data_IF_836199698531
#
_entry.id   IF_836199698531
#
_cell.length_a   1.000
_cell.length_b   1.000
_cell.length_c   1.000
_cell.angle_alpha   90.00
_cell.angle_beta   90.00
_cell.angle_gamma   90.00
#
_symmetry.space_group_name_H-M   'P 1'
#
loop_
_entity.id
_entity.type
_entity.pdbx_description
1 polymer ?
#
# COMPACT_ATOMS: atom_id res chain seq x y z
N UNK A 1 -17.50 31.14 41.64
CA UNK A 1 -15.87 31.61 40.73
C UNK A 1 -14.75 30.65 41.17
N UNK A 2 -14.15 30.65 42.37
CA UNK A 2 -12.84 29.72 42.57
C UNK A 2 -12.97 28.30 42.06
N UNK A 3 -14.50 27.29 42.92
CA UNK A 3 -14.40 26.11 42.13
C UNK A 3 -14.87 25.66 41.09
N UNK A 4 -15.58 26.37 40.31
CA UNK A 4 -15.46 26.38 38.73
C UNK A 4 -14.64 26.32 37.87
N UNK A 5 -13.72 27.00 38.19
CA UNK A 5 -11.71 26.92 37.84
C UNK A 5 -11.19 25.58 38.24
N UNK A 6 -11.38 25.28 39.22
CA UNK A 6 -10.87 23.84 39.97
C UNK A 6 -11.04 22.87 39.43
N UNK A 7 -12.87 22.64 39.40
CA UNK A 7 -13.31 22.20 38.68
C UNK A 7 -13.28 21.50 37.12
N UNK A 8 -12.51 22.70 36.53
CA UNK A 8 -12.28 22.66 35.25
C UNK A 8 -10.76 22.61 34.84
N UNK A 9 -9.84 22.96 35.55
CA UNK A 9 -8.29 22.34 35.75
C UNK A 9 -8.73 21.06 36.16
N UNK A 10 -9.27 20.37 37.22
CA UNK A 10 -9.55 18.52 37.41
C UNK A 10 -9.63 17.99 36.16
N UNK A 11 -10.72 18.58 35.36
CA UNK A 11 -11.70 17.99 33.82
C UNK A 11 -10.21 18.03 32.62
N UNK A 12 -9.99 19.14 32.54
CA UNK A 12 -8.83 19.15 31.69
C UNK A 12 -7.41 18.46 32.10
N UNK A 13 -7.35 18.58 33.63
CA UNK A 13 -6.06 17.17 33.39
C UNK A 13 -6.73 15.74 33.20
N UNK A 14 -7.48 15.35 34.03
CA UNK A 14 -8.11 13.89 33.69
C UNK A 14 -8.07 14.35 31.79
N UNK A 15 -8.73 14.98 31.56
CA UNK A 15 -8.66 14.49 29.41
C UNK A 15 -7.28 14.32 29.12
N UNK A 16 -6.15 15.15 29.65
CA UNK A 16 -4.97 15.09 28.86
C UNK A 16 -4.12 14.07 29.62
N UNK A 17 -4.60 13.41 30.84
CA UNK A 17 -3.99 11.89 31.16
C UNK A 17 -4.71 11.16 30.39
N UNK A 18 -6.03 10.72 30.01
CA UNK A 18 -6.27 9.85 29.01
C UNK A 18 -5.81 9.81 27.79
N UNK A 19 -5.77 10.92 27.18
CA UNK A 19 -5.01 10.81 25.71
C UNK A 19 -3.54 10.52 26.11
N UNK A 20 -2.98 11.01 27.41
CA UNK A 20 -1.47 10.18 26.97
C UNK A 20 -1.35 8.93 27.51
N UNK A 21 -2.61 8.07 28.02
CA UNK A 21 -2.77 6.52 28.55
C UNK A 21 -3.00 6.20 27.25
N UNK A 22 -3.72 6.59 26.33
CA UNK A 22 -3.96 6.10 25.09
C UNK A 22 -3.30 5.76 24.18
N UNK A 23 -2.19 6.78 23.94
CA UNK A 23 -0.67 6.92 23.59
C UNK A 23 0.37 6.01 23.43
N UNK A 24 0.44 5.44 25.00
CA UNK A 24 1.29 4.83 25.34
C UNK A 24 1.20 3.52 25.42
N UNK A 25 -0.24 3.32 25.21
CA UNK A 25 -1.16 1.58 24.65
C UNK A 25 -0.99 1.33 22.97
N UNK A 26 -0.97 2.99 22.14
CA UNK A 26 -1.03 2.54 21.33
C UNK A 26 0.13 1.37 20.23
N UNK A 27 -0.25 0.57 19.64
CA UNK A 27 0.32 -0.21 19.32
C UNK A 27 0.89 0.15 17.81
N UNK A 28 2.21 0.86 17.66
CA UNK A 28 2.80 1.50 16.37
C UNK A 28 2.67 0.31 15.51
N UNK A 29 2.16 0.42 14.36
CA UNK A 29 2.05 -0.02 13.12
C UNK A 29 2.55 0.22 11.78
N UNK A 30 3.62 -0.33 11.00
CA UNK A 30 4.47 0.35 10.26
C UNK A 30 3.29 -0.12 9.11
N UNK A 31 3.07 1.32 8.07
CA UNK A 31 2.07 0.68 6.94
C UNK A 31 3.10 0.88 5.59
N UNK A 32 3.27 -0.63 4.34
CA UNK A 32 3.88 -0.20 3.29
C UNK A 32 3.07 0.30 1.93
N UNK A 33 3.58 0.49 0.91
CA UNK A 33 2.23 0.27 -0.38
C UNK A 33 3.36 -0.71 -1.22
N UNK A 34 2.23 -1.00 -1.89
CA UNK A 34 2.40 -2.33 -3.10
C UNK A 34 1.12 -1.13 -4.43
N UNK A 35 2.87 -1.09 -4.99
CA UNK A 35 2.46 0.22 -6.27
C UNK A 35 2.37 -1.15 -7.87
N UNK A 36 1.44 -0.78 -8.49
CA UNK A 36 1.26 -1.58 -9.90
C UNK A 36 1.09 -0.02 -10.60
N UNK A 37 2.26 -0.64 -11.56
CA UNK A 37 2.48 0.44 -12.43
C UNK A 37 2.40 0.05 -13.85
N UNK A 38 1.69 1.22 -14.72
CA UNK A 38 1.92 1.00 -16.45
C UNK A 38 2.77 0.81 -17.06
N UNK A 39 3.45 0.44 -18.27
CA UNK A 39 4.49 0.78 -19.23
C UNK A 39 5.28 2.05 -19.50
N UNK A 40 4.10 3.43 -19.24
CA UNK A 40 4.63 4.63 -19.11
C UNK A 40 4.98 5.16 -17.37
N UNK A 41 5.06 3.97 -16.86
CA UNK A 41 5.74 4.62 -15.02
C UNK A 41 4.36 5.38 -14.51
N UNK A 42 3.53 5.03 -14.66
CA UNK A 42 1.47 5.69 -14.51
C UNK A 42 0.71 4.75 -13.34
N UNK A 43 0.45 5.22 -12.11
CA UNK A 43 0.50 4.09 -11.20
C UNK A 43 -0.80 3.68 -11.43
N UNK A 44 -1.20 2.41 -11.63
CA UNK A 44 -2.53 1.94 -11.81
C UNK A 44 -3.26 1.22 -10.68
N UNK A 45 -2.73 1.16 -9.48
CA UNK A 45 -2.93 0.73 -8.38
C UNK A 45 -2.05 0.81 -6.94
N UNK A 46 -2.54 1.09 -6.17
CA UNK A 46 -1.97 1.25 -5.02
C UNK A 46 -2.74 0.64 -3.77
N UNK A 47 -1.98 -0.58 -2.86
CA UNK A 47 -2.52 -1.33 -2.03
C UNK A 47 -1.86 -0.72 -0.69
N UNK A 48 -2.30 -0.90 0.82
CA UNK A 48 -1.65 -0.74 1.75
C UNK A 48 -1.55 -1.68 2.72
N UNK A 49 -0.13 -1.96 3.29
CA UNK A 49 -0.37 -3.15 4.20
C UNK A 49 0.21 -2.80 5.13
N UNK A 50 0.15 -3.49 6.62
CA UNK A 50 0.97 -3.37 7.94
C UNK A 50 2.01 -3.94 7.54
N UNK A 51 3.17 -4.09 7.62
CA UNK A 51 4.68 -4.68 8.04
C UNK A 51 3.74 -6.42 8.61
N UNK A 52 4.95 -7.23 7.81
CA UNK A 52 4.28 -8.35 8.07
C UNK A 52 2.90 -9.24 7.56
N UNK A 53 2.08 -8.25 7.50
CA UNK A 53 1.01 -8.63 6.64
C UNK A 53 1.24 -9.46 5.83
N UNK A 54 0.62 -11.34 5.52
CA UNK A 54 0.08 -11.87 4.84
C UNK A 54 -0.45 -11.36 3.77
N UNK A 55 0.41 -11.61 2.11
CA UNK A 55 -0.28 -11.19 1.37
C UNK A 55 -0.71 -12.20 0.33
N UNK A 56 -0.77 -13.69 0.49
CA UNK A 56 -1.64 -14.32 -0.40
C UNK A 56 -2.75 -14.52 -0.63
N UNK A 57 -3.12 -13.57 -0.43
CA UNK A 57 -5.09 -13.20 -1.06
C UNK A 57 -4.81 -11.78 -1.60
N UNK A 58 -3.65 -11.11 -2.02
CA UNK A 58 -3.69 -10.15 -2.89
C UNK A 58 -3.37 -10.44 -4.74
N UNK A 59 -5.38 -9.77 -4.82
CA UNK A 59 -5.38 -9.74 -6.59
C UNK A 59 -4.60 -8.99 -7.00
N UNK A 60 -3.85 -9.59 -8.47
CA UNK A 60 -3.01 -8.20 -9.14
C UNK A 60 -3.78 -7.69 -10.03
N UNK A 61 -3.33 -6.51 -10.09
CA UNK A 61 -4.36 -5.66 -11.55
C UNK A 61 -4.11 -6.46 -12.93
N UNK A 62 -5.09 -6.32 -13.59
CA UNK A 62 -5.00 -6.45 -15.22
C UNK A 62 -4.41 -5.52 -15.29
N UNK A 63 -2.89 -6.35 -16.61
CA UNK A 63 -2.26 -5.02 -17.08
C UNK A 63 -2.81 -4.33 -18.66
N UNK A 64 -2.68 -3.00 -18.73
CA UNK A 64 -3.67 -2.38 -19.66
C UNK A 64 -3.07 -3.43 -20.84
N UNK A 65 -3.52 -3.07 -22.23
CA UNK A 65 -3.66 -3.56 -23.53
C UNK A 65 -2.58 -2.71 -24.10
N UNK A 66 -1.45 -3.47 -24.42
CA UNK A 66 -0.57 -3.07 -25.68
C UNK A 66 -0.27 -3.45 -27.22
N UNK A 67 -0.33 -2.56 -28.33
CA UNK A 67 -0.70 -2.96 -29.42
C UNK A 67 0.78 -3.78 -29.61
N UNK A 68 0.51 -5.13 -30.15
CA UNK A 68 1.68 -5.24 -30.51
C UNK A 68 2.76 -6.34 -29.93
N UNK A 69 2.16 -6.45 -28.69
CA UNK A 69 2.79 -6.76 -27.37
C UNK A 69 1.31 -7.48 -26.52
N UNK A 70 2.37 -8.54 -26.12
CA UNK A 70 1.72 -9.77 -25.08
C UNK A 70 2.04 -9.68 -23.61
N UNK A 71 1.74 -9.29 -22.47
CA UNK A 71 1.52 -8.90 -21.42
C UNK A 71 1.56 -10.63 -20.61
N UNK A 72 2.91 -10.81 -19.90
CA UNK A 72 3.68 -11.70 -19.24
C UNK A 72 3.45 -12.30 -17.99
N UNK A 73 3.71 -10.65 -17.31
CA UNK A 73 3.67 -11.01 -15.97
C UNK A 73 3.67 -9.66 -15.60
N UNK A 74 3.79 -9.33 -14.13
CA UNK A 74 4.78 -8.24 -12.92
C UNK A 74 6.59 -8.44 -13.25
N UNK A 75 6.69 -7.51 -12.77
CA UNK A 75 8.37 -7.71 -12.82
C UNK A 75 9.02 -8.38 -11.76
N UNK A 76 8.23 -8.55 -10.20
CA UNK A 76 8.85 -9.65 -9.64
C UNK A 76 7.49 -10.16 -9.21
N UNK A 77 7.70 -11.50 -8.27
CA UNK A 77 6.83 -12.05 -7.55
C UNK A 77 6.28 -11.47 -6.44
N UNK A 78 4.83 -11.24 -5.84
CA UNK A 78 4.51 -10.93 -4.41
C UNK A 78 5.55 -12.03 -3.31
N UNK A 79 5.83 -11.16 -2.64
CA UNK A 79 6.53 -12.24 -1.29
C UNK A 79 5.41 -12.33 -0.58
N UNK A 80 4.95 -13.80 0.17
CA UNK A 80 4.45 -14.16 1.30
C UNK A 80 3.87 -13.05 1.99
N UNK A 81 4.96 -12.19 2.91
CA UNK A 81 4.37 -11.18 3.84
C UNK A 81 5.17 -9.92 3.26
N UNK A 82 4.33 -8.66 3.88
CA UNK A 82 4.34 -7.59 3.67
C UNK A 82 5.76 -7.08 4.13
N UNK A 83 6.97 -6.89 3.60
CA UNK A 83 8.16 -6.28 3.73
C UNK A 83 8.01 -5.10 4.17
N UNK A 84 9.56 -4.67 5.04
CA UNK A 84 9.57 -3.08 6.08
C UNK A 84 9.71 -2.36 4.82
N UNK A 85 9.26 -2.80 3.59
CA UNK A 85 9.74 -1.39 2.35
C UNK A 85 8.56 -1.50 1.32
N UNK A 86 8.40 -0.27 0.43
CA UNK A 86 7.55 0.09 -0.56
C UNK A 86 7.73 -0.57 -1.66
N UNK A 87 6.99 -1.46 -1.98
CA UNK A 87 7.26 -2.48 -2.81
C UNK A 87 6.95 -1.89 -4.57
N UNK A 88 7.48 -2.27 -5.93
CA UNK A 88 6.68 -1.15 -7.25
C UNK A 88 6.94 -2.42 -8.02
N UNK A 89 5.57 -3.22 -8.72
CA UNK A 89 6.02 -3.79 -9.72
C UNK A 89 5.18 -2.92 -10.83
N UNK A 90 6.44 -3.55 -12.14
CA UNK A 90 6.39 -3.01 -13.77
C UNK A 90 5.81 -4.11 -14.20
N UNK A 91 5.02 -3.62 -15.13
CA UNK A 91 4.54 -5.21 -16.02
C UNK A 91 5.24 -5.12 -17.25
N UNK A 92 5.53 -6.48 -17.62
CA UNK A 92 6.79 -6.92 -18.46
C UNK A 92 5.53 -7.34 -19.72
N UNK A 93 6.17 -7.04 -20.94
CA UNK A 93 5.32 -7.02 -22.39
C UNK A 93 6.62 -7.97 -23.19
N UNK A 94 6.18 -8.59 -23.92
CA UNK A 94 7.13 -9.60 -25.20
C UNK A 94 6.25 -8.77 -26.64
N UNK A 95 7.18 -8.75 -27.73
CA UNK A 95 6.29 -8.30 -28.85
C UNK A 95 5.75 -9.38 -29.76
N UNK A 96 4.30 -9.68 -29.91
CA UNK A 96 4.19 -10.49 -31.01
C UNK A 96 4.65 -10.20 -32.19
N UNK A 97 5.59 -11.19 -32.22
CA UNK A 97 5.79 -11.17 -33.46
C UNK A 97 4.97 -11.69 -35.01
N UNK A 98 4.04 -11.15 -35.67
CA UNK A 98 3.29 -11.21 -36.50
C UNK A 98 4.72 -11.46 -37.16
N UNK A 99 4.77 -12.83 -38.05
CA UNK A 99 4.73 -13.64 -39.41
C UNK A 99 4.36 -12.74 -40.45
N UNK A 100 5.07 -12.13 -41.05
CA UNK A 100 4.83 -11.43 -42.66
C UNK A 100 4.99 -12.48 -43.01
N UNK A 101 3.87 -13.42 -43.31
CA UNK A 101 4.16 -13.81 -44.35
C UNK A 101 3.70 -13.16 -45.60
N UNK A 102 4.84 -12.78 -46.48
CA UNK A 102 4.70 -12.13 -48.03
C UNK A 102 4.20 -13.36 -48.75
N UNK A 103 2.61 -13.06 -49.19
CA UNK A 103 2.50 -14.11 -50.04
C UNK A 103 3.00 -13.81 -52.06
#
# INVERSE_FOLDING_TARGET
MKYVIIALTLLLTSMVFVLEVSKAHATHIEVYTIQFEDHEGDTLEKLYYAAGADLKDVELPEAPYREGYQFVGWSEVLPETMPNAHLIYEPIYVQVQVLRMTF
#
